data_IF_876174286529
#
_entry.id   IF_876174286529
#
_cell.length_a   1.000
_cell.length_b   1.000
_cell.length_c   1.000
_cell.angle_alpha   90.00
_cell.angle_beta   90.00
_cell.angle_gamma   90.00
#
_symmetry.space_group_name_H-M   'P 1'
#
loop_
_entity.id
_entity.type
_entity.pdbx_description
1 polymer ?
#
# COMPACT_ATOMS: atom_id res chain seq x y z
N UNK A 1 18.76 34.88 21.27
CA UNK A 1 17.72 35.12 20.40
C UNK A 1 17.05 32.95 20.41
N UNK A 2 16.45 32.99 21.05
CA UNK A 2 15.74 31.31 21.43
C UNK A 2 14.26 31.72 20.84
N UNK A 3 14.20 30.77 19.81
CA UNK A 3 12.69 30.91 19.31
C UNK A 3 11.82 29.56 19.79
N UNK A 4 11.22 30.04 21.01
CA UNK A 4 10.01 28.88 21.60
C UNK A 4 8.64 28.86 20.63
N UNK A 5 8.96 27.66 19.37
CA UNK A 5 7.41 27.50 18.77
C UNK A 5 6.55 27.21 19.91
N UNK A 6 5.38 28.07 19.95
CA UNK A 6 4.33 26.92 20.62
C UNK A 6 3.70 26.20 19.90
N UNK A 7 3.59 24.78 20.77
CA UNK A 7 3.18 23.91 20.53
C UNK A 7 1.45 24.23 20.91
N UNK A 8 0.67 24.12 20.02
CA UNK A 8 -0.68 24.80 20.31
C UNK A 8 -1.67 23.45 20.43
N UNK A 9 -2.34 23.01 21.64
CA UNK A 9 -2.53 21.60 22.18
C UNK A 9 -4.07 22.14 21.38
N UNK A 10 -4.66 21.18 20.77
CA UNK A 10 -6.07 21.74 20.20
C UNK A 10 -6.80 20.22 21.21
N UNK A 11 -7.23 21.68 22.01
CA UNK A 11 -8.20 21.05 23.52
C UNK A 11 -9.48 20.87 22.77
N UNK A 12 -9.96 20.05 21.80
CA UNK A 12 -11.39 19.41 20.97
C UNK A 12 -12.53 19.78 22.24
N UNK A 13 -13.09 20.89 22.76
CA UNK A 13 -14.19 21.16 23.70
C UNK A 13 -15.12 21.63 23.11
N UNK A 14 -15.18 22.17 21.96
CA UNK A 14 -16.80 22.54 21.52
C UNK A 14 -17.26 22.76 20.06
N UNK A 15 -18.25 22.27 19.89
CA UNK A 15 -19.06 21.97 18.73
C UNK A 15 -18.25 23.22 17.14
N UNK A 16 -18.53 24.09 17.54
CA UNK A 16 -17.56 25.20 16.70
C UNK A 16 -16.10 24.99 16.05
N UNK A 17 -15.22 24.76 16.94
CA UNK A 17 -14.08 23.63 16.67
C UNK A 17 -14.19 22.55 15.63
N UNK A 18 -14.92 21.85 15.73
CA UNK A 18 -15.48 20.81 14.66
C UNK A 18 -16.26 21.43 13.07
N UNK A 19 -16.96 22.43 12.99
CA UNK A 19 -17.61 23.63 11.99
C UNK A 19 -15.83 23.71 10.94
N UNK A 20 -14.87 24.52 12.13
CA UNK A 20 -14.36 25.05 11.72
C UNK A 20 -13.23 24.03 10.84
N UNK A 21 -13.10 22.87 11.26
CA UNK A 21 -12.63 21.62 10.74
C UNK A 21 -12.55 21.06 9.32
N UNK A 22 -14.16 20.89 9.52
CA UNK A 22 -14.90 20.77 8.21
C UNK A 22 -15.30 21.66 7.17
N UNK A 23 -15.23 23.44 7.59
CA UNK A 23 -14.57 24.62 6.48
C UNK A 23 -13.57 24.20 6.21
N UNK A 24 -12.33 24.02 7.02
CA UNK A 24 -10.90 23.84 6.41
C UNK A 24 -11.17 22.70 5.24
N UNK A 25 -11.96 21.61 6.09
CA UNK A 25 -12.04 20.09 5.00
C UNK A 25 -12.32 20.36 3.46
N UNK A 26 -13.60 21.18 3.48
CA UNK A 26 -14.34 21.89 2.22
C UNK A 26 -13.19 22.71 1.50
N UNK A 27 -12.37 23.71 1.98
CA UNK A 27 -11.56 24.67 1.51
C UNK A 27 -10.49 24.06 0.96
N UNK A 28 -10.32 22.83 1.41
CA UNK A 28 -8.82 22.04 0.88
C UNK A 28 -9.47 20.55 0.03
N UNK A 29 -10.57 20.82 -0.47
CA UNK A 29 -10.85 19.52 -1.26
C UNK A 29 -10.94 18.09 -0.23
N UNK A 30 -10.74 17.88 0.53
CA UNK A 30 -10.38 16.21 1.43
C UNK A 30 -11.72 15.81 1.13
N UNK A 31 -11.37 14.66 0.27
CA UNK A 31 -12.45 13.39 0.32
C UNK A 31 -12.55 12.82 1.53
N UNK A 32 -11.72 12.56 2.42
CA UNK A 32 -11.81 11.73 3.89
C UNK A 32 -10.63 12.45 4.65
N UNK A 33 -11.36 12.68 5.84
CA UNK A 33 -10.62 13.40 6.93
C UNK A 33 -11.28 12.27 8.23
N UNK A 34 -9.36 11.93 9.32
CA UNK A 34 -10.29 11.03 10.31
C UNK A 34 -9.23 11.30 11.28
N UNK A 35 -9.99 11.88 13.26
CA UNK A 35 -8.79 12.24 13.74
C UNK A 35 -9.13 11.45 15.06
N UNK A 36 -8.16 10.75 15.83
CA UNK A 36 -8.47 9.90 16.95
C UNK A 36 -7.68 10.78 18.24
N UNK A 37 -8.62 11.34 19.08
CA UNK A 37 -7.94 11.72 20.27
C UNK A 37 -9.04 11.21 21.49
N UNK A 38 -8.07 10.70 22.57
CA UNK A 38 -8.63 10.23 24.07
C UNK A 38 -9.53 9.25 24.11
N UNK A 39 -10.19 8.34 23.19
CA UNK A 39 -10.69 7.15 22.96
C UNK A 39 -11.92 8.04 21.68
N UNK A 40 -12.03 9.10 21.18
CA UNK A 40 -13.07 9.91 20.61
C UNK A 40 -12.73 9.42 19.11
N UNK A 41 -13.38 9.12 18.23
CA UNK A 41 -13.01 9.06 17.01
C UNK A 41 -13.82 9.58 16.21
N UNK A 42 -13.17 10.95 15.30
CA UNK A 42 -14.22 11.66 14.39
C UNK A 42 -13.53 11.09 12.62
N UNK A 43 -15.07 10.77 12.35
CA UNK A 43 -14.39 10.70 10.65
C UNK A 43 -15.46 11.38 9.60
N UNK A 44 -14.72 12.29 8.85
CA UNK A 44 -15.92 13.23 7.92
C UNK A 44 -15.24 12.36 6.79
N UNK A 45 -16.50 12.09 5.80
CA UNK A 45 -16.59 11.93 4.44
C UNK A 45 -17.15 12.37 3.80
N UNK A 46 -16.72 13.03 2.57
CA UNK A 46 -17.64 13.88 1.16
C UNK A 46 -17.59 12.64 0.35
N UNK A 47 -19.07 12.84 0.53
CA UNK A 47 -19.81 12.27 -0.81
C UNK A 47 -19.55 12.40 -1.92
N UNK A 48 -18.83 11.98 -2.77
CA UNK A 48 -18.73 12.51 -4.13
C UNK A 48 -19.26 11.89 -5.14
N UNK A 49 -20.74 12.42 -5.28
CA UNK A 49 -21.50 11.59 -6.34
C UNK A 49 -21.03 11.62 -7.70
N UNK A 50 -20.00 11.23 -8.47
CA UNK A 50 -19.75 10.90 -9.62
C UNK A 50 -20.99 9.95 -9.73
N UNK A 51 -21.89 11.03 -11.12
CA UNK A 51 -22.56 9.80 -11.50
C UNK A 51 -21.92 9.40 -12.74
N UNK A 52 -21.20 8.09 -12.52
CA UNK A 52 -21.14 7.34 -14.12
C UNK A 52 -22.40 7.00 -15.16
N UNK A 53 -22.35 8.02 -15.96
CA UNK A 53 -22.81 7.49 -16.97
C UNK A 53 -22.61 6.29 -17.95
N UNK A 54 -23.79 5.53 -17.80
CA UNK A 54 -24.18 4.55 -18.68
C UNK A 54 -23.25 4.64 -20.14
N UNK A 55 -22.42 3.79 -20.27
CA UNK A 55 -22.45 3.25 -21.55
C UNK A 55 -23.26 2.20 -21.92
N UNK A 56 -23.81 2.31 -23.33
CA UNK A 56 -24.90 0.92 -23.65
C UNK A 56 -23.98 -0.41 -24.41
N UNK A 57 -25.33 -1.05 -23.77
CA UNK A 57 -24.63 -2.60 -24.68
C UNK A 57 -24.20 -2.28 -26.26
N UNK A 58 -23.60 -3.26 -26.58
CA UNK A 58 -23.52 -3.79 -28.11
C UNK A 58 -23.24 -5.11 -27.85
N UNK A 59 -24.13 -5.75 -28.19
CA UNK A 59 -24.46 -7.44 -28.54
C UNK A 59 -23.39 -7.78 -30.02
N UNK A 60 -22.79 -8.27 -30.01
CA UNK A 60 -22.27 -9.13 -31.26
C UNK A 60 -21.91 -10.53 -31.07
N UNK A 61 -23.03 -11.22 -32.41
CA UNK A 61 -23.03 -12.57 -32.13
C UNK A 61 -22.06 -13.85 -32.18
N UNK A 62 -22.35 -14.67 -31.25
CA UNK A 62 -21.52 -15.80 -31.34
C UNK A 62 -21.51 -16.42 -32.56
N UNK A 63 -19.94 -17.44 -32.92
CA UNK A 63 -19.51 -18.53 -33.32
C UNK A 63 -19.43 -19.32 -31.78
N UNK A 64 -19.64 -21.28 -32.40
CA UNK A 64 -19.17 -21.96 -31.36
C UNK A 64 -17.90 -22.54 -31.53
N UNK A 65 -17.84 -23.28 -30.25
CA UNK A 65 -17.00 -24.14 -29.95
C UNK A 65 -15.77 -24.80 -31.02
N UNK A 66 -14.50 -24.64 -30.45
CA UNK A 66 -13.55 -25.61 -30.30
C UNK A 66 -12.60 -25.36 -29.23
N UNK A 67 -12.51 -26.40 -28.24
CA UNK A 67 -11.91 -26.58 -26.83
C UNK A 67 -10.32 -27.02 -27.82
N UNK A 68 -9.65 -27.00 -26.95
CA UNK A 68 -8.11 -26.79 -26.77
C UNK A 68 -7.35 -26.53 -24.97
N UNK A 69 -7.00 -27.40 -25.02
CA UNK A 69 -6.14 -27.41 -23.20
C UNK A 69 -5.02 -27.06 -23.28
N UNK A 70 -4.82 -26.43 -22.17
CA UNK A 70 -3.44 -26.05 -21.37
C UNK A 70 -2.82 -24.78 -21.96
N UNK A 71 -2.27 -23.94 -20.83
CA UNK A 71 -1.39 -25.02 -19.39
C UNK A 71 -1.64 -23.89 -18.26
N UNK A 72 -2.26 -24.66 -17.28
CA UNK A 72 -1.89 -24.35 -15.92
C UNK A 72 -0.64 -24.88 -15.54
N UNK A 73 0.03 -23.79 -15.36
CA UNK A 73 1.49 -23.99 -14.43
C UNK A 73 1.01 -24.62 -12.91
N UNK A 74 0.89 -25.85 -12.98
CA UNK A 74 1.74 -26.35 -11.63
C UNK A 74 3.14 -26.55 -11.24
N UNK A 75 3.59 -25.91 -10.49
CA UNK A 75 4.62 -26.38 -9.74
C UNK A 75 4.58 -26.57 -8.37
N UNK A 76 4.16 -27.79 -8.22
CA UNK A 76 4.47 -28.21 -7.09
C UNK A 76 6.48 -28.69 -6.93
N UNK A 77 6.82 -28.01 -5.42
CA UNK A 77 7.95 -28.98 -4.95
C UNK A 77 7.32 -28.24 -3.40
N UNK A 78 7.04 -29.61 -3.38
CA UNK A 78 7.19 -29.78 -1.43
C UNK A 78 8.83 -29.91 -1.05
N UNK A 79 9.34 -29.12 -0.17
CA UNK A 79 10.69 -29.42 0.27
C UNK A 79 10.15 -28.69 2.11
N UNK A 80 9.83 -29.23 2.95
CA UNK A 80 10.21 -29.33 4.21
C UNK A 80 10.06 -28.01 5.14
N UNK A 81 9.22 -27.87 6.50
CA UNK A 81 9.34 -26.97 7.19
C UNK A 81 8.33 -25.95 7.20
N UNK A 82 7.00 -25.77 8.03
CA UNK A 82 6.25 -25.00 8.33
C UNK A 82 6.93 -23.54 8.44
N UNK A 83 7.03 -23.16 7.47
CA UNK A 83 7.34 -21.94 7.43
C UNK A 83 7.19 -20.94 6.76
N UNK A 84 6.26 -20.12 7.29
CA UNK A 84 5.52 -18.82 7.55
C UNK A 84 5.47 -18.03 6.34
N UNK A 85 4.82 -18.40 5.02
CA UNK A 85 4.87 -17.37 4.10
C UNK A 85 4.45 -16.27 4.15
N UNK A 86 5.00 -15.05 4.54
CA UNK A 86 4.33 -13.57 4.61
C UNK A 86 4.30 -13.01 3.06
N UNK A 87 3.42 -12.69 2.55
CA UNK A 87 3.29 -11.26 1.70
C UNK A 87 3.24 -10.08 1.85
N UNK A 88 4.15 -9.48 1.49
CA UNK A 88 4.80 -7.80 1.81
C UNK A 88 3.53 -7.17 0.42
N UNK A 89 2.18 -6.34 0.84
CA UNK A 89 1.33 -5.58 0.28
C UNK A 89 2.12 -4.08 -0.20
N UNK A 90 1.48 -3.36 -0.82
CA UNK A 90 1.38 -1.79 -0.88
C UNK A 90 0.14 -1.03 -0.38
N UNK A 91 0.75 -0.25 0.55
CA UNK A 91 -0.25 0.33 1.35
C UNK A 91 -0.35 1.65 0.40
N UNK A 92 -0.13 2.01 -0.64
CA UNK A 92 -0.50 2.86 -1.06
C UNK A 92 -0.72 2.77 -2.45
N UNK A 93 -1.11 3.84 -3.57
CA UNK A 93 -0.97 3.80 -4.87
C UNK A 93 0.57 4.49 -5.53
N UNK A 94 0.99 4.24 -6.19
CA UNK A 94 2.40 4.75 -6.57
C UNK A 94 2.93 4.21 -7.93
N UNK A 95 4.28 4.51 -7.58
CA UNK A 95 5.15 3.64 -8.73
C UNK A 95 6.39 3.14 -7.41
N UNK A 96 6.58 2.13 -8.26
CA UNK A 96 7.26 1.03 -7.37
C UNK A 96 9.03 1.02 -8.11
N UNK A 97 9.87 1.41 -6.74
CA UNK A 97 11.23 1.28 -7.02
C UNK A 97 12.17 0.09 -6.52
N UNK A 98 13.07 -0.07 -7.14
CA UNK A 98 14.03 -1.15 -6.48
C UNK A 98 14.89 -0.22 -5.34
N UNK A 99 15.48 0.77 -5.49
CA UNK A 99 16.68 1.27 -5.21
C UNK A 99 16.54 3.06 -4.59
N UNK A 100 17.32 3.38 -3.77
CA UNK A 100 17.13 5.10 -3.24
C UNK A 100 17.11 5.87 -4.67
N UNK A 101 17.95 5.65 -5.36
CA UNK A 101 18.55 6.12 -6.48
C UNK A 101 17.92 5.50 -8.18
N UNK A 102 18.11 6.35 -8.72
CA UNK A 102 18.59 5.72 -10.36
C UNK A 102 20.25 5.19 -10.28
N UNK A 103 20.21 3.84 -10.77
CA UNK A 103 21.41 3.70 -10.92
C UNK A 103 22.42 2.85 -9.68
N UNK A 104 21.57 3.32 -8.62
CA UNK A 104 21.93 2.74 -7.34
C UNK A 104 21.83 1.30 -6.65
N UNK A 105 22.48 0.57 -5.81
CA UNK A 105 22.06 -0.79 -5.78
C UNK A 105 20.57 -1.08 -5.25
N UNK A 106 20.04 -2.15 -5.63
CA UNK A 106 18.39 -2.56 -5.21
C UNK A 106 18.60 -2.74 -3.28
N UNK A 107 17.27 -2.43 -3.09
CA UNK A 107 17.62 -2.45 -1.58
C UNK A 107 17.64 -3.93 -0.80
N UNK A 108 16.80 -4.65 -1.67
CA UNK A 108 16.86 -6.52 -1.47
C UNK A 108 16.79 -7.13 -3.42
N UNK A 109 17.60 -8.71 -3.26
CA UNK A 109 17.21 -9.25 -4.18
C UNK A 109 16.49 -10.72 -3.70
N UNK A 110 16.50 -11.37 -4.74
CA UNK A 110 15.81 -13.03 -4.05
C UNK A 110 16.92 -13.69 -3.48
N UNK A 111 16.69 -14.27 -2.32
CA UNK A 111 17.25 -15.12 -2.01
C UNK A 111 18.17 -14.18 -0.65
N UNK A 112 17.91 -13.18 -0.47
CA UNK A 112 18.52 -11.81 0.47
C UNK A 112 17.66 -12.18 2.18
N UNK A 113 18.51 -12.12 3.09
CA UNK A 113 17.63 -12.02 4.25
C UNK A 113 17.70 -10.50 4.78
N UNK A 114 16.34 -10.75 5.45
CA UNK A 114 15.72 -9.03 6.05
C UNK A 114 15.60 -9.18 6.97
N UNK A 115 15.56 -8.13 7.80
CA UNK A 115 15.09 -8.05 9.31
C UNK A 115 14.25 -6.92 9.09
N UNK A 116 13.56 -7.03 10.87
CA UNK A 116 12.17 -6.44 10.90
C UNK A 116 12.79 -5.02 10.82
N UNK A 117 12.36 -4.44 9.97
CA UNK A 117 12.09 -2.91 10.12
C UNK A 117 12.82 -2.30 8.33
N UNK A 118 13.74 -3.16 7.92
CA UNK A 118 14.27 -3.31 6.92
C UNK A 118 13.88 -2.93 5.90
N UNK A 119 14.15 -1.58 5.02
CA UNK A 119 13.83 -0.85 4.28
C UNK A 119 13.61 -2.03 2.50
N UNK A 120 12.48 -2.45 2.13
CA UNK A 120 12.75 -3.86 0.79
C UNK A 120 12.51 -2.70 -0.48
N UNK A 121 11.91 -1.46 -0.79
CA UNK A 121 11.64 -0.72 -1.78
C UNK A 121 11.23 0.48 -1.46
N UNK A 122 10.86 1.57 -2.42
CA UNK A 122 10.27 2.51 -2.56
C UNK A 122 9.17 2.75 -3.24
N UNK A 123 8.16 3.08 -2.60
CA UNK A 123 7.01 3.76 -3.66
C UNK A 123 6.53 4.69 -3.70
N UNK A 124 6.87 6.04 -4.68
CA UNK A 124 6.68 7.08 -4.95
C UNK A 124 5.36 7.70 -5.25
N UNK A 125 4.39 8.17 -4.39
CA UNK A 125 3.29 9.16 -4.88
C UNK A 125 3.58 10.42 -4.50
N UNK A 126 2.74 11.23 -5.23
CA UNK A 126 2.91 12.44 -5.40
C UNK A 126 4.35 13.17 -4.90
N UNK A 127 5.17 12.62 -5.41
CA UNK A 127 6.26 13.15 -5.14
C UNK A 127 7.15 12.71 -4.17
N UNK A 128 6.43 12.05 -3.44
CA UNK A 128 7.19 11.22 -1.79
C UNK A 128 7.31 10.13 -2.30
N UNK A 129 8.73 9.84 -2.01
CA UNK A 129 9.45 8.63 -1.86
C UNK A 129 8.99 7.71 -0.45
N UNK A 130 7.91 6.97 0.14
CA UNK A 130 7.52 6.29 0.97
C UNK A 130 8.73 4.40 0.92
N UNK A 131 9.20 5.23 1.82
CA UNK A 131 10.11 3.39 2.48
C UNK A 131 8.93 2.39 2.96
N UNK A 132 9.02 0.77 2.34
CA UNK A 132 8.35 -0.04 2.44
C UNK A 132 8.96 -0.83 3.20
N UNK A 133 8.77 -1.07 4.44
CA UNK A 133 10.10 -1.50 5.30
C UNK A 133 9.41 -3.48 6.06
N UNK A 134 10.34 -4.21 6.13
CA UNK A 134 10.13 -5.60 6.50
C UNK A 134 9.16 -5.73 7.94
N UNK A 135 7.81 -5.77 7.86
CA UNK A 135 7.04 -6.07 9.24
C UNK A 135 8.26 -7.40 10.53
N UNK A 136 9.12 -8.36 9.91
CA UNK A 136 9.46 -9.62 10.34
C UNK A 136 10.70 -10.01 9.71
N UNK A 137 11.47 -10.72 10.52
CA UNK A 137 12.75 -11.48 9.92
C UNK A 137 12.24 -12.68 9.20
N UNK A 138 12.60 -12.60 7.99
CA UNK A 138 12.87 -13.31 7.14
C UNK A 138 13.65 -13.35 5.92
N UNK A 139 13.43 -13.38 4.83
CA UNK A 139 14.25 -13.60 3.51
C UNK A 139 13.38 -13.51 2.38
N UNK A 140 13.48 -13.01 1.32
CA UNK A 140 13.01 -12.71 0.04
C UNK A 140 12.59 -13.82 -0.69
N UNK A 141 11.55 -14.34 -1.16
CA UNK A 141 11.56 -15.22 -1.90
C UNK A 141 11.19 -15.46 -3.25
N UNK A 142 10.59 -14.22 -3.08
CA UNK A 142 9.82 -13.32 -4.57
C UNK A 142 9.91 -12.00 -4.99
N UNK A 143 9.94 -11.68 -5.77
CA UNK A 143 9.48 -9.90 -5.79
C UNK A 143 8.95 -9.96 -7.45
N UNK A 144 7.37 -9.43 -6.71
CA UNK A 144 6.37 -9.77 -8.01
C UNK A 144 6.19 -8.59 -8.89
N UNK A 145 6.78 -7.17 -8.69
CA UNK A 145 6.98 -5.94 -9.50
C UNK A 145 8.44 -5.44 -10.01
N UNK A 146 8.41 -4.99 -11.53
CA UNK A 146 9.58 -5.01 -11.88
C UNK A 146 9.13 -3.09 -11.10
N UNK A 147 10.83 -2.87 -11.75
CA UNK A 147 11.41 -1.62 -10.90
C UNK A 147 10.81 -0.44 -12.29
N UNK A 148 9.81 0.69 -11.15
CA UNK A 148 10.05 1.87 -12.61
C UNK A 148 8.12 1.43 -12.89
N UNK A 149 7.08 0.14 -12.31
CA UNK A 149 5.92 0.09 -12.52
C UNK A 149 4.81 0.74 -11.83
N UNK A 150 3.64 1.01 -11.94
CA UNK A 150 2.87 1.38 -11.25
C UNK A 150 2.11 0.45 -10.18
N UNK A 151 1.98 0.41 -9.11
CA UNK A 151 0.93 -0.50 -7.72
C UNK A 151 0.02 0.23 -7.37
N UNK A 152 -0.75 -0.15 -7.05
CA UNK A 152 -1.96 0.19 -6.25
C UNK A 152 -2.30 -0.51 -4.78
N UNK A 153 -3.02 -0.35 -4.28
CA UNK A 153 -3.07 -0.52 -2.92
C UNK A 153 -3.96 -1.54 -2.68
N UNK A 154 -2.95 -2.71 -2.02
CA UNK A 154 -2.96 -4.17 -1.74
C UNK A 154 -1.78 -5.07 -2.33
N UNK A 155 -1.20 -4.49 -3.68
CA UNK A 155 -1.05 -5.43 -4.54
C UNK A 155 0.13 -5.93 -3.93
N UNK A 156 0.60 -6.91 -4.25
CA UNK A 156 1.73 -8.19 -3.79
C UNK A 156 2.62 -7.63 -4.18
N UNK A 157 4.11 -7.08 -3.33
CA UNK A 157 5.25 -6.73 -3.85
C UNK A 157 6.08 -7.48 -3.40
N UNK A 158 6.33 -8.29 -2.51
CA UNK A 158 7.37 -9.33 -2.14
C UNK A 158 6.70 -10.51 -1.41
N UNK A 159 7.30 -11.67 -1.72
CA UNK A 159 6.73 -13.04 -0.98
C UNK A 159 8.31 -13.10 0.06
N UNK A 160 7.93 -13.40 1.25
CA UNK A 160 8.50 -13.63 2.46
C UNK A 160 8.83 -15.03 3.15
N UNK A 161 9.85 -15.68 4.08
CA UNK A 161 10.03 -16.70 4.23
C UNK A 161 10.24 -16.15 5.48
N UNK A 162 9.00 -16.37 6.81
CA UNK A 162 9.54 -15.82 8.04
C UNK A 162 10.30 -16.71 8.72
N UNK A 163 10.73 -16.40 9.41
CA UNK A 163 11.29 -17.01 10.72
C UNK A 163 10.44 -17.06 11.70
N UNK A 164 10.43 -18.34 12.31
CA UNK A 164 9.63 -18.35 13.06
C UNK A 164 10.23 -17.98 14.62
N UNK A 165 9.20 -16.89 14.94
CA UNK A 165 9.91 -16.36 16.82
C UNK A 165 9.64 -17.25 17.64
N UNK A 166 10.80 -17.57 18.15
CA UNK A 166 11.29 -18.56 19.20
C UNK A 166 11.08 -17.86 20.75
N UNK A 167 10.12 -17.91 21.05
CA UNK A 167 9.20 -17.38 22.48
C UNK A 167 10.41 -17.69 23.52
#
# INVERSE_FOLDING_TARGET
MTNKAGRKELHLKNLDEVKEIIELAQEHNLSEFEIEKEGVRLRIKRESSHDQGAVTAVSIPAPALVAAQSVESSIGTDVDGSADLSVVKSPIVGTFYRAPDPGAKSFVEVGDKVGKGQVLCIIEAMKLMNEINAEDDGEITEIFVENGQPVQYGDQLFSMRVRPRVS
#
